data_IF_184269583445
#
_entry.id   IF_184269583445
#
_cell.length_a   1.000
_cell.length_b   1.000
_cell.length_c   1.000
_cell.angle_alpha   90.00
_cell.angle_beta   90.00
_cell.angle_gamma   90.00
#
_symmetry.space_group_name_H-M   'P 1'
#
loop_
_entity.id
_entity.type
_entity.pdbx_description
1 polymer ?
#
# COMPACT_ATOMS: atom_id res chain seq x y z
N UNK A 1 -4.98 -11.33 8.62
CA UNK A 1 -3.44 -10.99 9.00
C UNK A 1 -2.60 -10.62 7.84
N UNK A 2 -2.47 -9.66 7.51
CA UNK A 2 -2.21 -8.66 6.10
C UNK A 2 -0.69 -8.77 7.13
N UNK A 3 0.33 -9.05 6.02
CA UNK A 3 1.62 -8.73 5.90
C UNK A 3 2.20 -8.48 4.77
N UNK A 4 2.64 -6.95 4.59
CA UNK A 4 3.17 -6.72 3.36
C UNK A 4 4.37 -6.47 3.42
N UNK A 5 5.29 -6.71 2.82
CA UNK A 5 7.02 -6.77 2.85
C UNK A 5 7.39 -6.04 1.37
N UNK A 6 8.10 -4.91 1.62
CA UNK A 6 8.96 -4.22 0.61
C UNK A 6 8.21 -4.38 -0.49
N UNK A 7 6.82 -3.74 -0.69
CA UNK A 7 5.55 -3.89 -1.98
C UNK A 7 6.45 -2.00 -2.43
N UNK A 8 6.64 -2.78 -3.81
CA UNK A 8 7.18 -1.56 -5.01
C UNK A 8 6.11 -1.32 -5.67
N UNK A 9 5.49 -0.54 -6.23
CA UNK A 9 4.64 -0.33 -7.39
C UNK A 9 5.44 1.12 -8.55
N UNK A 10 5.65 0.61 -9.61
CA UNK A 10 5.75 1.35 -10.45
C UNK A 10 4.92 1.35 -11.78
N UNK A 11 4.40 2.50 -11.99
CA UNK A 11 3.06 2.70 -12.96
C UNK A 11 4.14 3.04 -14.92
N UNK A 12 3.67 1.98 -15.84
CA UNK A 12 4.37 2.17 -17.18
C UNK A 12 4.93 4.12 -17.11
N UNK A 13 4.51 5.21 -16.71
CA UNK A 13 4.50 6.23 -16.89
C UNK A 13 4.48 7.71 -15.84
N UNK A 14 4.66 7.04 -14.71
CA UNK A 14 4.94 7.43 -13.85
C UNK A 14 5.92 7.63 -12.43
N UNK A 15 6.93 8.38 -11.90
CA UNK A 15 7.48 8.13 -10.93
C UNK A 15 7.57 7.07 -10.03
N UNK A 16 7.83 5.94 -9.43
CA UNK A 16 7.62 5.25 -8.18
C UNK A 16 6.34 5.76 -7.10
N UNK A 17 5.79 4.99 -7.44
CA UNK A 17 4.38 5.55 -6.97
C UNK A 17 4.17 4.89 -5.54
N UNK A 18 4.42 3.62 -4.92
CA UNK A 18 4.79 3.07 -3.57
C UNK A 18 6.17 2.80 -3.73
N UNK A 19 7.03 3.16 -2.87
CA UNK A 19 8.50 3.10 -2.50
C UNK A 19 8.71 1.97 -1.44
N UNK A 20 9.26 0.53 -1.27
CA UNK A 20 9.61 -0.33 -0.07
C UNK A 20 8.41 0.16 0.99
N UNK A 21 6.90 0.05 0.96
CA UNK A 21 6.31 -0.13 1.93
C UNK A 21 6.14 -1.16 2.33
N UNK A 22 6.60 -1.36 3.90
CA UNK A 22 6.23 -2.70 4.54
C UNK A 22 5.34 -2.50 5.50
N UNK A 23 3.91 -3.14 5.57
CA UNK A 23 2.77 -2.99 6.51
C UNK A 23 2.30 -4.48 7.51
N UNK A 24 2.35 -4.68 8.51
CA UNK A 24 1.85 -5.72 9.18
C UNK A 24 0.69 -5.23 10.01
N UNK A 25 -0.73 -6.28 9.44
CA UNK A 25 -1.94 -5.67 10.28
C UNK A 25 -2.37 -7.06 10.77
N UNK A 26 -2.59 -7.10 12.68
CA UNK A 26 -2.82 -8.17 13.22
C UNK A 26 -4.58 -8.25 12.97
N UNK A 27 -4.98 -9.16 13.48
CA UNK A 27 -6.76 -9.45 12.97
C UNK A 27 -6.87 -8.26 14.51
N UNK A 28 -8.00 -7.48 14.29
CA UNK A 28 -8.68 -6.97 15.15
C UNK A 28 -8.07 -5.32 15.05
N UNK A 29 -7.04 -4.98 14.61
CA UNK A 29 -6.15 -3.87 14.35
C UNK A 29 -7.19 -3.15 12.99
N UNK A 30 -7.56 -1.84 13.62
CA UNK A 30 -8.27 -0.58 12.69
C UNK A 30 -6.91 0.18 12.25
N UNK A 31 -6.58 0.15 10.54
CA UNK A 31 -5.61 0.97 9.95
C UNK A 31 -5.98 1.78 9.29
N UNK A 32 -6.10 3.30 9.01
CA UNK A 32 -6.41 4.25 7.98
C UNK A 32 -5.50 4.24 6.58
N UNK A 33 -5.56 4.85 5.88
CA UNK A 33 -4.74 4.47 4.74
C UNK A 33 -4.95 6.58 4.72
N UNK A 34 -4.14 7.37 4.59
CA UNK A 34 -4.48 9.08 4.36
C UNK A 34 -3.06 9.39 3.61
N UNK A 35 -3.23 10.78 2.89
CA UNK A 35 -2.28 11.47 2.03
C UNK A 35 -3.07 12.18 1.36
N UNK A 36 -2.00 13.27 0.07
CA UNK A 36 -2.40 13.61 -0.91
C UNK A 36 -3.57 12.81 -1.71
N UNK A 37 -3.83 13.56 -2.77
CA UNK A 37 -4.58 12.74 -4.06
C UNK A 37 -3.38 12.24 -4.95
N UNK A 38 -3.32 11.35 -5.22
CA UNK A 38 -2.22 10.65 -5.82
C UNK A 38 -1.43 10.10 -5.23
N UNK A 39 -1.12 9.86 -4.37
CA UNK A 39 -0.02 9.26 -3.11
C UNK A 39 -0.24 7.71 -3.57
N UNK A 40 -0.77 7.02 -4.18
CA UNK A 40 -0.73 5.58 -4.04
C UNK A 40 -1.54 5.00 -3.15
N UNK A 41 -2.93 5.58 -2.49
CA UNK A 41 -3.25 5.76 -1.23
C UNK A 41 -4.37 3.79 -2.20
N UNK A 42 -4.88 4.27 -2.92
CA UNK A 42 -5.93 3.05 -3.80
C UNK A 42 -4.65 1.73 -4.69
N UNK A 43 -3.78 2.59 -4.66
CA UNK A 43 -2.75 1.20 -5.09
C UNK A 43 -2.58 0.31 -3.84
N UNK A 44 -2.36 0.69 -2.63
CA UNK A 44 -1.71 0.51 -1.81
C UNK A 44 -2.92 -0.57 -0.92
N UNK A 45 -4.06 0.43 -0.96
CA UNK A 45 -5.12 -0.52 -0.47
C UNK A 45 -5.84 -1.48 -1.74
N UNK A 46 -5.44 -1.67 -2.66
CA UNK A 46 -5.92 -3.13 -3.54
C UNK A 46 -5.08 -4.27 -3.47
N UNK A 47 -3.41 -3.68 -2.98
CA UNK A 47 -2.53 -4.98 -2.63
C UNK A 47 -2.73 -5.47 -1.22
N UNK A 48 -3.61 -4.77 -0.39
CA UNK A 48 -4.02 -4.87 0.92
C UNK A 48 -4.90 -6.01 0.94
N UNK A 49 -5.97 -5.61 -0.31
CA UNK A 49 -7.29 -6.46 -0.42
C UNK A 49 -7.02 -7.90 -1.52
N UNK A 50 -5.87 -7.52 -2.14
CA UNK A 50 -5.64 -9.15 -3.21
C UNK A 50 -4.61 -9.87 -2.14
N UNK A 51 -4.28 -10.02 -0.89
CA UNK A 51 -3.25 -10.54 -0.10
C UNK A 51 -4.49 -11.31 0.75
#
# INVERSE_FOLDING_TARGET
>A
MITLNALNLSLKNSDRMLCDVQLDIQSGEFVYVTGRSGAGKLACLNFCMAT
#
